data_IF_776714477990
#
_entry.id   IF_776714477990
#
_cell.length_a   1.000
_cell.length_b   1.000
_cell.length_c   1.000
_cell.angle_alpha   90.00
_cell.angle_beta   90.00
_cell.angle_gamma   90.00
#
_symmetry.space_group_name_H-M   'P 1'
#
loop_
_entity.id
_entity.type
_entity.pdbx_description
1 polymer ?
#
# COMPACT_ATOMS: atom_id res chain seq x y z
N UNK A 1 27.33 -13.85 8.63
CA UNK A 1 27.45 -13.42 10.27
C UNK A 1 28.18 -12.34 11.11
N UNK A 2 29.71 -12.04 10.65
CA UNK A 2 30.75 -11.72 11.11
C UNK A 2 30.44 -10.21 10.69
N UNK A 3 30.01 -9.88 9.60
CA UNK A 3 30.04 -8.52 9.36
C UNK A 3 28.49 -7.49 10.30
N UNK A 4 27.57 -8.68 10.06
CA UNK A 4 26.25 -8.22 11.17
C UNK A 4 26.69 -7.85 12.48
N UNK A 5 27.88 -8.83 13.20
CA UNK A 5 28.35 -8.58 14.34
C UNK A 5 29.39 -7.47 14.79
N UNK A 6 29.64 -7.49 13.78
CA UNK A 6 30.74 -6.26 13.51
C UNK A 6 29.73 -4.67 13.74
N UNK A 7 28.75 -4.62 13.03
CA UNK A 7 27.93 -3.21 12.38
C UNK A 7 27.01 -2.98 13.90
N UNK A 8 26.26 -4.24 14.11
CA UNK A 8 25.33 -4.02 16.01
C UNK A 8 26.20 -3.71 16.51
N UNK A 9 27.47 -4.66 17.00
CA UNK A 9 28.43 -3.89 18.34
C UNK A 9 28.77 -2.31 18.27
N UNK A 10 28.99 -2.06 17.14
CA UNK A 10 29.10 -0.41 17.44
C UNK A 10 28.06 0.34 17.60
N UNK A 11 26.91 -0.23 17.74
CA UNK A 11 25.74 0.45 17.86
C UNK A 11 25.15 0.03 19.60
N UNK A 12 26.08 -1.20 20.30
CA UNK A 12 26.13 -2.03 21.32
C UNK A 12 24.55 -3.03 21.27
N UNK A 13 24.10 -3.51 20.32
CA UNK A 13 23.10 -4.37 19.73
C UNK A 13 24.47 -5.55 19.81
N UNK A 14 23.20 -6.63 20.47
CA UNK A 14 23.96 -8.01 19.92
C UNK A 14 23.25 -8.78 18.78
N UNK A 15 23.56 -9.62 18.28
CA UNK A 15 23.06 -10.69 16.86
C UNK A 15 23.01 -11.86 17.23
N UNK A 16 21.80 -12.72 16.50
CA UNK A 16 22.23 -14.18 16.78
C UNK A 16 22.38 -14.50 15.64
N UNK A 17 22.01 -15.54 15.22
CA UNK A 17 22.15 -16.38 13.84
C UNK A 17 21.21 -17.60 14.01
N UNK A 18 20.21 -17.36 13.31
CA UNK A 18 19.71 -18.59 13.15
C UNK A 18 19.34 -18.81 11.53
N UNK A 19 19.30 -20.27 11.29
CA UNK A 19 19.71 -21.10 10.12
C UNK A 19 18.22 -21.86 10.31
N UNK A 20 17.91 -22.01 9.07
CA UNK A 20 16.25 -22.79 9.08
C UNK A 20 16.29 -23.15 7.81
N UNK A 21 15.43 -24.42 7.22
CA UNK A 21 15.37 -25.38 6.20
C UNK A 21 13.83 -25.28 6.02
N UNK A 22 13.41 -25.49 4.60
CA UNK A 22 12.15 -25.78 4.60
C UNK A 22 11.67 -26.88 5.61
N UNK A 23 11.98 -28.27 5.66
CA UNK A 23 11.83 -29.17 6.20
C UNK A 23 11.60 -28.85 8.03
N UNK A 24 12.48 -28.27 8.87
CA UNK A 24 12.38 -27.69 9.88
C UNK A 24 10.44 -27.22 9.71
N UNK A 25 10.45 -26.31 9.03
CA UNK A 25 8.90 -26.07 9.19
C UNK A 25 7.99 -26.81 8.45
N UNK A 26 7.84 -27.79 8.69
CA UNK A 26 6.98 -28.93 8.70
C UNK A 26 6.68 -29.58 9.98
N UNK A 27 7.34 -29.43 10.73
CA UNK A 27 7.44 -29.70 12.64
C UNK A 27 7.25 -28.47 13.59
N UNK A 28 5.77 -28.92 14.06
CA UNK A 28 5.27 -28.02 14.41
C UNK A 28 5.84 -27.76 16.12
N UNK A 29 6.52 -28.91 16.30
CA UNK A 29 7.53 -28.44 17.92
C UNK A 29 8.28 -27.70 17.42
N UNK A 30 9.22 -27.86 16.37
CA UNK A 30 10.61 -26.63 15.86
C UNK A 30 9.34 -25.25 15.74
N UNK A 31 8.27 -25.05 15.29
CA UNK A 31 7.86 -23.96 14.90
C UNK A 31 7.64 -23.19 16.42
N UNK A 32 7.06 -24.32 17.20
CA UNK A 32 7.10 -23.34 18.48
C UNK A 32 8.19 -22.88 18.99
N UNK A 33 9.57 -24.22 19.03
CA UNK A 33 10.55 -23.92 20.01
C UNK A 33 11.26 -21.99 19.30
N UNK A 34 10.99 -22.57 17.61
CA UNK A 34 11.89 -21.37 16.91
C UNK A 34 10.85 -19.33 17.91
N UNK A 35 9.30 -19.90 18.23
CA UNK A 35 8.63 -18.90 18.66
C UNK A 35 9.30 -18.22 20.12
N UNK A 36 9.65 -19.29 20.88
CA UNK A 36 10.25 -19.61 22.38
C UNK A 36 11.71 -18.77 22.33
N UNK A 37 12.47 -19.37 21.21
CA UNK A 37 13.33 -18.56 20.81
C UNK A 37 13.60 -17.67 20.73
N UNK A 38 12.49 -17.01 19.89
CA UNK A 38 12.85 -15.73 19.34
C UNK A 38 12.27 -14.49 20.55
N UNK A 39 11.36 -14.98 21.00
CA UNK A 39 11.13 -14.02 22.02
C UNK A 39 12.02 -14.26 23.36
N UNK A 40 12.80 -15.01 23.42
CA UNK A 40 13.64 -15.18 24.23
C UNK A 40 14.92 -14.20 24.12
N UNK A 41 15.41 -13.98 22.57
CA UNK A 41 16.26 -13.24 22.26
C UNK A 41 15.88 -11.76 22.29
N UNK A 42 14.74 -11.75 22.01
CA UNK A 42 13.81 -9.89 21.38
C UNK A 42 14.18 -9.76 22.97
N UNK A 43 13.29 -10.23 24.18
CA UNK A 43 13.32 -9.89 25.65
C UNK A 43 14.69 -9.11 26.33
N UNK A 44 15.71 -10.17 25.50
CA UNK A 44 17.32 -9.79 26.08
C UNK A 44 17.80 -8.88 24.86
N UNK A 45 17.36 -8.08 24.35
CA UNK A 45 17.49 -7.03 23.44
C UNK A 45 18.65 -7.31 22.32
N UNK A 46 18.44 -9.04 21.76
CA UNK A 46 19.39 -9.36 20.60
C UNK A 46 18.34 -9.84 19.76
N UNK A 47 18.88 -9.21 18.62
CA UNK A 47 18.77 -8.75 16.95
C UNK A 47 18.47 -10.34 16.65
N UNK A 48 17.49 -11.01 16.00
CA UNK A 48 17.80 -12.39 15.45
C UNK A 48 17.79 -12.44 14.02
N UNK A 49 19.15 -12.82 13.32
CA UNK A 49 19.49 -13.02 11.91
C UNK A 49 19.18 -14.38 11.23
N UNK A 50 18.11 -14.37 10.32
CA UNK A 50 17.20 -15.29 9.86
C UNK A 50 18.31 -15.80 8.72
N UNK A 51 18.65 -16.41 8.00
CA UNK A 51 18.96 -17.62 6.71
C UNK A 51 18.34 -18.44 6.31
N UNK A 52 18.38 -19.04 5.09
CA UNK A 52 18.21 -20.45 4.73
C UNK A 52 19.37 -20.90 5.17
N UNK A 53 19.33 -22.20 5.67
CA UNK A 53 20.58 -22.80 5.77
C UNK A 53 20.91 -24.04 4.12
N UNK A 54 21.62 -23.40 3.80
CA UNK A 54 21.86 -23.69 2.23
C UNK A 54 22.99 -24.91 2.06
N UNK A 55 23.97 -24.89 3.43
CA UNK A 55 24.91 -25.68 3.46
C UNK A 55 24.09 -27.47 3.68
N UNK A 56 23.40 -27.71 4.93
CA UNK A 56 22.15 -29.15 4.74
C UNK A 56 20.94 -29.02 3.89
N UNK A 57 20.36 -27.80 3.46
CA UNK A 57 19.45 -27.98 2.01
C UNK A 57 19.44 -28.75 1.50
N UNK A 58 18.85 -29.64 1.19
CA UNK A 58 18.85 -30.91 0.30
C UNK A 58 18.21 -30.59 -1.36
N UNK A 59 17.90 -29.26 -1.32
CA UNK A 59 16.78 -28.78 -2.42
C UNK A 59 17.97 -28.12 -3.62
N UNK A 60 17.37 -28.78 -4.68
CA UNK A 60 17.95 -28.19 -5.85
C UNK A 60 17.09 -27.39 -7.02
N UNK A 61 15.60 -27.53 -6.50
CA UNK A 61 14.64 -26.83 -7.81
C UNK A 61 13.65 -26.38 -7.10
N UNK A 62 12.75 -24.99 -7.64
CA UNK A 62 11.75 -25.12 -7.16
C UNK A 62 10.65 -26.34 -6.81
N UNK A 63 9.78 -25.99 -5.83
CA UNK A 63 8.71 -27.08 -6.01
C UNK A 63 7.57 -26.97 -7.24
N UNK A 64 7.80 -28.00 -7.47
CA UNK A 64 6.44 -27.57 -8.79
C UNK A 64 5.08 -28.11 -7.87
N UNK A 65 5.15 -28.68 -7.05
CA UNK A 65 3.74 -29.36 -5.69
C UNK A 65 3.58 -28.56 -5.30
N UNK A 66 2.93 -28.52 -4.24
CA UNK A 66 2.22 -28.02 -2.99
C UNK A 66 2.56 -27.85 -2.12
N UNK A 67 3.46 -29.04 -1.94
CA UNK A 67 4.11 -29.65 -0.58
C UNK A 67 5.66 -28.40 -0.25
N UNK A 68 5.62 -27.62 -0.81
CA UNK A 68 6.74 -26.39 -0.83
C UNK A 68 6.76 -25.67 -0.04
N UNK A 69 7.39 -25.19 1.49
CA UNK A 69 7.14 -24.02 2.11
C UNK A 69 7.29 -22.43 1.77
N UNK A 70 8.24 -22.90 1.45
CA UNK A 70 9.43 -21.45 0.98
C UNK A 70 10.02 -21.81 -0.27
N UNK A 71 10.88 -20.39 -0.84
CA UNK A 71 12.23 -21.21 -2.01
C UNK A 71 13.05 -20.08 -2.36
N UNK A 72 12.86 -18.90 -1.76
CA UNK A 72 13.60 -17.87 -1.87
C UNK A 72 13.26 -17.01 -0.57
N UNK A 73 14.56 -15.83 0.01
CA UNK A 73 14.51 -15.21 1.35
C UNK A 73 12.68 -14.03 1.32
N UNK A 74 11.87 -13.94 0.46
CA UNK A 74 11.18 -12.76 0.28
C UNK A 74 10.10 -13.54 0.72
N UNK A 75 9.94 -15.54 0.36
CA UNK A 75 8.93 -16.33 0.95
C UNK A 75 9.37 -16.36 2.08
N UNK A 76 10.34 -17.09 3.12
CA UNK A 76 10.92 -17.11 3.91
C UNK A 76 10.71 -16.16 4.76
N UNK A 77 10.98 -14.80 4.78
CA UNK A 77 10.79 -13.68 5.23
C UNK A 77 8.85 -13.43 5.36
N UNK A 78 7.89 -13.93 4.63
CA UNK A 78 6.80 -13.88 4.85
C UNK A 78 5.95 -14.94 5.74
N UNK A 79 6.61 -16.11 5.27
CA UNK A 79 6.28 -17.45 6.33
C UNK A 79 7.02 -16.84 7.90
N UNK A 80 8.35 -16.55 8.25
CA UNK A 80 8.75 -16.10 9.36
C UNK A 80 7.89 -15.21 9.82
N UNK A 81 7.37 -13.75 9.22
CA UNK A 81 6.48 -12.52 10.17
C UNK A 81 5.20 -13.44 10.27
N UNK A 82 4.39 -14.38 9.64
CA UNK A 82 3.26 -15.24 9.57
C UNK A 82 3.84 -15.92 11.36
N UNK A 83 4.54 -17.17 10.89
CA UNK A 83 4.77 -17.80 12.47
C UNK A 83 5.13 -16.76 14.24
N UNK A 84 6.35 -15.86 13.40
CA UNK A 84 6.41 -15.00 14.46
C UNK A 84 5.23 -14.17 14.85
N UNK A 85 4.45 -14.07 14.19
CA UNK A 85 3.21 -12.98 14.48
C UNK A 85 3.36 -11.33 14.40
N UNK A 86 4.56 -11.04 13.28
CA UNK A 86 4.73 -9.62 13.06
C UNK A 86 4.06 -8.95 13.11
N UNK A 87 4.00 -7.76 13.47
CA UNK A 87 2.87 -6.26 13.14
C UNK A 87 3.41 -5.67 11.66
N UNK A 88 4.83 -5.96 11.25
CA UNK A 88 4.84 -5.04 9.78
C UNK A 88 5.97 -5.95 9.39
N UNK A 89 5.78 -6.43 8.01
CA UNK A 89 6.93 -6.79 7.25
C UNK A 89 7.10 -6.12 6.00
N UNK A 90 8.97 -5.92 6.21
CA UNK A 90 9.64 -4.67 5.45
C UNK A 90 10.48 -5.26 4.60
N UNK A 91 10.08 -5.45 3.00
CA UNK A 91 11.09 -5.93 2.16
C UNK A 91 11.52 -4.57 1.18
N UNK A 92 13.39 -4.80 1.76
CA UNK A 92 13.82 -3.87 1.25
C UNK A 92 14.12 -4.27 -0.62
N UNK A 93 14.08 -3.32 -1.59
CA UNK A 93 14.36 -3.47 -2.78
C UNK A 93 15.12 -3.23 -3.16
N UNK A 94 16.01 -3.05 -4.73
CA UNK A 94 16.74 -1.90 -5.28
C UNK A 94 16.10 -1.29 -6.06
N UNK A 95 14.54 -1.24 -6.09
CA UNK A 95 13.47 -0.18 -6.65
C UNK A 95 12.84 0.47 -5.81
N UNK A 96 12.21 1.63 -6.07
CA UNK A 96 11.25 1.98 -5.09
C UNK A 96 10.18 1.34 -4.53
N UNK A 97 9.44 0.96 -5.29
CA UNK A 97 8.53 -0.07 -5.27
C UNK A 97 7.72 -0.89 -6.23
N UNK A 98 6.75 -1.02 -5.99
CA UNK A 98 5.73 -1.87 -7.43
C UNK A 98 5.37 -0.78 -8.43
N UNK A 99 5.80 -0.76 -9.82
CA UNK A 99 5.37 0.04 -10.28
C UNK A 99 3.91 -0.56 -11.49
N UNK A 100 3.24 0.66 -12.00
CA UNK A 100 1.86 0.42 -12.60
C UNK A 100 2.19 -0.11 -14.07
N UNK A 101 3.67 0.22 -14.67
CA UNK A 101 4.19 -0.62 -15.90
C UNK A 101 5.86 -1.11 -15.97
N UNK A 102 6.25 -0.96 -16.89
CA UNK A 102 7.57 -1.11 -17.18
C UNK A 102 8.43 0.12 -16.37
N UNK A 103 10.27 -0.18 -15.60
CA UNK A 103 10.83 1.44 -15.48
C UNK A 103 10.82 2.27 -16.50
N UNK A 104 11.12 1.29 -18.24
CA UNK A 104 11.31 2.37 -18.95
C UNK A 104 9.85 3.00 -19.32
N UNK A 105 8.95 2.78 -19.31
CA UNK A 105 7.72 3.79 -20.01
C UNK A 105 7.46 4.80 -18.70
N UNK A 106 7.76 6.12 -19.60
CA UNK A 106 7.58 7.64 -18.98
C UNK A 106 6.76 7.31 -17.91
N UNK A 107 5.25 6.84 -18.69
CA UNK A 107 3.95 6.40 -17.84
C UNK A 107 3.78 5.67 -16.69
N UNK A 108 5.02 4.89 -16.29
CA UNK A 108 5.08 4.09 -15.20
C UNK A 108 4.64 4.82 -13.93
N UNK A 109 4.01 4.21 -13.04
CA UNK A 109 4.28 5.15 -11.54
C UNK A 109 4.16 4.64 -10.88
N UNK A 110 4.14 5.39 -9.60
CA UNK A 110 4.89 3.86 -8.33
C UNK A 110 3.63 3.64 -7.61
N UNK A 111 3.40 2.41 -7.56
CA UNK A 111 1.78 2.40 -6.82
C UNK A 111 2.34 2.30 -5.11
N UNK A 112 1.35 3.31 -4.76
CA UNK A 112 1.31 3.45 -2.59
C UNK A 112 1.15 2.28 -2.51
N UNK A 113 -0.62 1.85 -2.65
CA UNK A 113 -0.86 1.03 -2.31
C UNK A 113 -1.71 0.27 -3.46
N UNK A 114 -1.40 -1.08 -2.91
CA UNK A 114 -1.28 -2.51 -3.44
C UNK A 114 -3.30 -2.72 -3.26
N UNK A 115 -3.79 -2.86 -4.42
CA UNK A 115 -4.77 -3.38 -4.65
C UNK A 115 -5.70 -4.78 -5.43
N UNK A 116 -5.72 -5.84 -4.75
CA UNK A 116 -5.60 -7.04 -5.57
C UNK A 116 -6.05 -7.22 -7.07
N UNK A 117 -7.52 -6.34 -6.81
CA UNK A 117 -8.58 -6.23 -7.73
C UNK A 117 -8.15 -5.45 -9.09
N UNK A 118 -7.65 -4.62 -8.99
CA UNK A 118 -6.76 -3.71 -9.46
C UNK A 118 -5.85 -3.93 -10.75
N UNK A 119 -4.80 -4.08 -9.77
CA UNK A 119 -3.20 -4.81 -9.55
C UNK A 119 -2.85 -5.86 -10.48
N UNK A 120 -3.66 -7.10 -9.77
CA UNK A 120 -3.45 -8.44 -10.14
C UNK A 120 -3.37 -8.49 -11.30
N UNK A 121 -4.21 -8.43 -12.45
CA UNK A 121 -4.54 -8.25 -13.76
C UNK A 121 -3.38 -7.56 -14.83
N UNK A 122 -3.34 -6.14 -13.89
CA UNK A 122 -2.86 -4.93 -14.98
C UNK A 122 -1.05 -4.80 -14.68
N UNK A 123 -0.88 -5.29 -13.89
CA UNK A 123 1.22 -5.40 -13.39
C UNK A 123 1.03 -6.86 -14.02
N UNK A 124 2.39 -6.56 -15.69
CA UNK A 124 3.06 -7.72 -15.79
C UNK A 124 4.31 -7.72 -15.38
N UNK A 125 4.95 -8.15 -14.32
CA UNK A 125 6.01 -8.21 -13.77
C UNK A 125 7.12 -8.72 -14.82
N UNK A 126 7.94 -7.81 -15.00
CA UNK A 126 9.41 -7.45 -15.76
C UNK A 126 10.33 -9.01 -15.52
N UNK A 127 10.99 -9.10 -16.58
CA UNK A 127 12.46 -10.13 -16.78
C UNK A 127 13.27 -10.18 -15.22
N UNK A 128 13.15 -11.21 -14.88
CA UNK A 128 14.13 -11.79 -13.57
C UNK A 128 15.37 -11.06 -13.56
N UNK A 129 15.72 -10.62 -12.08
CA UNK A 129 16.89 -9.96 -12.33
C UNK A 129 17.83 -10.98 -12.65
N UNK A 130 19.46 -10.14 -12.91
CA UNK A 130 20.20 -11.20 -13.15
C UNK A 130 21.11 -11.77 -11.76
N UNK A 131 20.81 -11.38 -10.67
CA UNK A 131 21.75 -11.38 -8.82
C UNK A 131 20.77 -12.37 -7.81
N UNK A 132 19.72 -12.67 -8.17
CA UNK A 132 18.21 -13.07 -7.70
C UNK A 132 17.70 -14.32 -8.04
N UNK A 133 17.80 -15.42 -7.03
CA UNK A 133 16.51 -16.64 -7.39
C UNK A 133 15.06 -15.95 -7.34
N UNK A 134 14.79 -14.74 -6.93
CA UNK A 134 13.05 -14.16 -6.64
C UNK A 134 13.55 -13.27 -7.20
N UNK A 135 12.36 -12.78 -8.72
CA UNK A 135 12.34 -11.64 -9.25
C UNK A 135 10.75 -10.58 -8.10
N UNK A 136 10.60 -9.89 -8.96
CA UNK A 136 9.89 -8.84 -8.30
C UNK A 136 8.53 -9.68 -8.04
N UNK A 137 8.39 -10.58 -9.20
CA UNK A 137 6.62 -11.25 -8.59
C UNK A 137 6.90 -12.17 -7.70
N UNK A 138 7.60 -12.71 -7.38
CA UNK A 138 8.12 -13.50 -5.78
C UNK A 138 7.96 -13.04 -4.77
N UNK A 139 8.73 -11.51 -4.72
CA UNK A 139 8.57 -10.18 -3.92
C UNK A 139 6.75 -9.82 -3.98
N UNK A 140 6.00 -9.86 -4.63
CA UNK A 140 4.61 -9.17 -5.01
C UNK A 140 3.56 -10.53 -4.69
N UNK A 141 4.10 -11.87 -4.34
CA UNK A 141 3.49 -12.87 -4.57
C UNK A 141 3.64 -13.40 -2.73
N UNK A 142 5.05 -13.09 -2.17
CA UNK A 142 5.18 -13.08 -0.49
C UNK A 142 4.56 -11.86 -0.31
N UNK A 143 4.39 -10.77 -0.62
CA UNK A 143 3.90 -9.63 -0.01
C UNK A 143 2.26 -10.04 -0.04
N UNK A 144 1.76 -10.45 -0.76
CA UNK A 144 0.24 -10.22 -0.96
C UNK A 144 -0.34 -11.81 0.15
N UNK A 145 0.68 -12.95 -0.02
CA UNK A 145 0.46 -13.87 0.50
C UNK A 145 0.42 -13.74 2.34
N UNK A 146 1.64 -12.70 3.25
CA UNK A 146 1.80 -12.17 4.05
C UNK A 146 0.20 -11.27 4.69
N UNK A 147 0.07 -10.33 3.98
CA UNK A 147 -1.11 -9.42 3.44
C UNK A 147 -2.54 -9.73 3.69
N UNK A 148 -2.38 -10.74 2.79
CA UNK A 148 -3.98 -11.25 3.19
C UNK A 148 -4.38 -12.78 4.38
N UNK A 149 -3.12 -12.64 4.75
CA UNK A 149 -2.67 -13.85 6.16
C UNK A 149 -2.70 -13.14 7.66
N UNK A 150 -2.88 -11.35 7.22
CA UNK A 150 -3.47 -10.46 8.30
C UNK A 150 -1.74 -9.56 8.79
N UNK A 151 -0.74 -9.67 7.82
CA UNK A 151 0.20 -8.81 8.02
C UNK A 151 0.65 -8.12 7.12
N UNK A 152 1.06 -7.10 7.52
CA UNK A 152 0.94 -6.00 6.81
C UNK A 152 2.25 -5.62 6.30
N UNK A 153 2.27 -5.80 4.21
CA UNK A 153 4.24 -5.53 4.19
C UNK A 153 3.78 -4.48 3.38
N UNK A 154 5.28 -4.33 3.53
CA UNK A 154 5.68 -2.70 2.54
C UNK A 154 7.29 -3.30 1.85
N UNK A 155 6.52 -2.94 0.38
CA UNK A 155 8.19 -2.92 -0.42
C UNK A 155 8.89 -1.67 -0.90
N UNK A 156 9.98 -1.33 -0.13
CA UNK A 156 10.33 0.15 -0.65
C UNK A 156 11.85 -0.07 -1.00
N UNK A 157 12.77 0.57 -1.44
CA UNK A 157 13.67 0.85 -1.53
C UNK A 157 14.97 0.83 -0.55
N UNK A 158 15.60 -0.20 -0.79
CA UNK A 158 16.96 -0.22 0.47
C UNK A 158 17.88 0.70 0.12
N UNK A 159 17.98 1.67 -1.04
CA UNK A 159 19.11 2.13 -1.22
C UNK A 159 18.61 3.92 -0.52
N UNK A 160 16.99 3.72 -0.13
CA UNK A 160 16.80 4.94 0.03
C UNK A 160 17.22 5.25 1.46
N UNK A 161 17.86 6.67 1.68
CA UNK A 161 18.09 7.08 3.35
C UNK A 161 17.08 7.58 3.82
N UNK A 162 17.17 6.82 5.88
CA UNK A 162 16.16 6.42 6.52
C UNK A 162 14.72 6.04 6.26
N UNK A 163 15.11 5.07 5.29
CA UNK A 163 13.49 4.13 4.85
C UNK A 163 13.00 3.98 5.98
N UNK A 164 13.38 2.49 6.66
CA UNK A 164 12.95 1.85 7.61
C UNK A 164 12.46 2.81 8.61
N UNK A 165 12.83 4.41 9.28
CA UNK A 165 12.37 5.24 10.14
C UNK A 165 10.98 5.83 9.35
N UNK A 166 11.46 6.11 7.77
CA UNK A 166 10.30 6.57 7.53
C UNK A 166 8.39 5.86 7.39
N UNK A 167 9.25 4.61 7.38
CA UNK A 167 8.03 3.68 7.34
C UNK A 167 7.71 3.56 8.45
N UNK A 168 8.08 3.47 8.98
CA UNK A 168 7.88 3.09 10.83
C UNK A 168 6.82 4.95 11.20
N UNK A 169 7.17 5.85 10.79
CA UNK A 169 6.54 6.63 10.72
C UNK A 169 5.20 6.87 10.00
N UNK A 170 4.75 6.04 9.51
CA UNK A 170 3.85 6.01 8.37
C UNK A 170 4.00 6.69 7.24
N UNK A 171 5.06 7.40 6.75
CA UNK A 171 4.98 8.19 5.40
C UNK A 171 4.88 7.25 4.36
N UNK A 172 4.35 8.11 3.22
CA UNK A 172 3.52 7.24 2.09
C UNK A 172 5.00 6.88 1.36
N UNK A 173 5.70 5.89 1.76
CA UNK A 173 7.51 5.27 1.01
C UNK A 173 6.85 3.93 0.31
N UNK A 174 7.25 3.77 -0.78
CA UNK A 174 7.20 2.68 -1.53
C UNK A 174 5.57 1.94 -1.69
N UNK A 175 5.44 0.94 -1.61
CA UNK A 175 4.03 0.33 -1.82
C UNK A 175 3.50 -0.71 -0.77
N UNK A 176 2.41 -0.01 0.13
CA UNK A 176 2.15 -1.13 0.99
C UNK A 176 0.96 -2.05 0.70
N UNK A 177 0.80 -3.36 1.19
CA UNK A 177 0.25 -4.20 0.81
C UNK A 177 -0.32 -4.66 1.86
N UNK A 178 -2.24 -4.60 1.92
CA UNK A 178 -2.69 -4.50 3.52
C UNK A 178 -3.97 -5.50 2.83
N UNK A 179 -5.00 -6.53 3.68
CA UNK A 179 -6.28 -6.98 2.87
C UNK A 179 -7.12 -6.04 3.08
N UNK A 180 -7.27 -4.70 3.50
CA UNK A 180 -8.34 -3.75 3.71
C UNK A 180 -7.94 -2.69 2.89
N UNK A 181 -6.95 -2.82 1.85
CA UNK A 181 -6.33 -2.16 1.29
C UNK A 181 -7.63 -1.55 0.20
N UNK A 182 -8.38 -1.89 -0.20
CA UNK A 182 -9.85 -2.24 -0.82
C UNK A 182 -10.76 -0.86 -0.60
N UNK A 183 -10.50 -1.00 0.67
CA UNK A 183 -11.38 0.10 1.78
C UNK A 183 -10.71 1.47 1.53
N UNK A 184 -10.06 1.53 2.05
CA UNK A 184 -9.05 2.91 2.08
C UNK A 184 -9.34 3.63 0.89
N UNK A 185 -8.71 2.84 -0.52
CA UNK A 185 -9.09 3.84 -1.93
C UNK A 185 -10.57 3.72 -1.82
N UNK A 186 -11.16 5.52 -1.38
CA UNK A 186 -12.04 6.06 -2.05
C UNK A 186 -11.82 6.04 -3.61
N UNK A 187 -12.84 5.27 -4.10
CA UNK A 187 -13.12 4.80 -5.85
C UNK A 187 -12.87 6.08 -6.57
N UNK A 188 -12.39 7.30 -5.90
CA UNK A 188 -12.66 8.71 -6.44
C UNK A 188 -11.13 9.11 -7.24
N UNK A 189 -9.98 8.19 -7.50
CA UNK A 189 -9.06 8.78 -8.38
C UNK A 189 -10.26 8.27 -9.84
N UNK A 190 -10.43 8.55 -10.13
CA UNK A 190 -10.88 8.81 -11.99
C UNK A 190 -10.21 9.46 -12.31
N UNK A 191 -9.19 8.91 -13.41
CA UNK A 191 -8.55 9.50 -14.14
C UNK A 191 -8.90 10.61 -14.74
N UNK A 192 -7.80 11.90 -14.85
CA UNK A 192 -8.91 12.73 -16.11
C UNK A 192 -9.49 12.61 -17.31
N UNK A 193 -9.11 11.29 -17.75
CA UNK A 193 -9.61 10.78 -18.82
C UNK A 193 -11.04 9.99 -18.52
N UNK A 194 -10.83 8.81 -17.17
CA UNK A 194 -12.42 8.23 -16.66
C UNK A 194 -13.31 9.25 -16.62
N UNK A 195 -12.81 10.64 -15.66
CA UNK A 195 -13.96 11.73 -15.54
C UNK A 195 -14.01 12.24 -16.87
N UNK A 196 -13.48 12.69 -17.89
CA UNK A 196 -14.36 12.64 -19.12
C UNK A 196 -15.01 12.08 -20.08
N UNK A 197 -14.74 10.49 -19.59
CA UNK A 197 -15.84 9.49 -20.10
C UNK A 197 -17.25 9.54 -19.83
N UNK A 198 -17.19 9.44 -18.30
CA UNK A 198 -18.18 9.67 -17.37
C UNK A 198 -18.91 10.58 -17.91
N UNK A 199 -18.34 11.77 -17.72
CA UNK A 199 -19.24 13.55 -18.41
C UNK A 199 -19.92 13.22 -19.77
N UNK A 200 -18.84 12.64 -20.84
CA UNK A 200 -19.62 11.92 -22.00
C UNK A 200 -20.74 11.19 -21.87
N UNK A 201 -20.72 10.32 -21.03
CA UNK A 201 -21.83 9.30 -21.08
C UNK A 201 -23.41 9.93 -20.15
N UNK A 202 -23.03 10.76 -19.55
CA UNK A 202 -23.68 10.71 -18.48
C UNK A 202 -24.64 12.14 -19.72
N UNK A 203 -23.85 13.12 -20.29
CA UNK A 203 -24.31 14.42 -21.31
C UNK A 203 -25.06 13.43 -22.13
N UNK A 204 -24.77 12.26 -22.70
CA UNK A 204 -25.68 11.31 -23.26
C UNK A 204 -27.10 10.83 -23.15
N UNK A 205 -26.46 10.27 -21.40
CA UNK A 205 -28.60 10.26 -20.90
C UNK A 205 -28.97 11.64 -20.79
N UNK A 206 -28.30 12.50 -20.16
CA UNK A 206 -29.60 13.80 -20.29
C UNK A 206 -30.09 13.83 -21.10
N UNK A 207 -29.60 14.17 -22.45
CA UNK A 207 -29.49 14.59 -23.64
C UNK A 207 -30.93 13.42 -24.08
N UNK A 208 -30.77 12.18 -23.60
CA UNK A 208 -32.07 11.31 -24.15
C UNK A 208 -33.37 11.48 -23.46
N UNK A 209 -32.76 12.27 -22.11
CA UNK A 209 -33.92 12.31 -21.50
C UNK A 209 -35.02 12.94 -21.87
N UNK A 210 -36.18 13.37 -21.14
CA UNK A 210 -37.28 14.13 -21.05
C UNK A 210 -37.15 15.63 -20.59
N UNK A 211 -37.81 16.37 -20.98
CA UNK A 211 -37.54 17.51 -19.99
C UNK A 211 -38.13 17.54 -19.15
N UNK A 212 -39.15 17.18 -18.46
CA UNK A 212 -39.50 16.61 -17.11
C UNK A 212 -38.64 16.37 -16.07
N UNK A 213 -37.90 14.94 -16.94
CA UNK A 213 -36.90 14.11 -16.21
C UNK A 213 -35.52 15.25 -15.89
N UNK A 214 -35.21 15.55 -16.90
CA UNK A 214 -34.22 16.78 -16.57
C UNK A 214 -34.41 18.25 -15.66
N UNK A 215 -35.68 18.28 -15.70
CA UNK A 215 -36.41 19.47 -14.17
C UNK A 215 -36.46 18.95 -13.07
N UNK A 216 -36.87 17.33 -13.22
CA UNK A 216 -37.00 17.05 -12.11
C UNK A 216 -35.26 16.29 -11.03
N UNK A 217 -34.27 16.43 -12.18
CA UNK A 217 -33.03 16.25 -11.27
C UNK A 217 -32.26 17.13 -10.82
N UNK A 218 -32.99 18.72 -11.61
CA UNK A 218 -32.11 19.82 -11.27
C UNK A 218 -33.49 20.21 -9.74
N UNK A 219 -34.64 20.11 -9.62
CA UNK A 219 -34.78 20.36 -8.19
C UNK A 219 -34.00 19.08 -7.08
N UNK A 220 -34.10 18.07 -7.22
CA UNK A 220 -33.49 16.97 -6.59
C UNK A 220 -31.88 17.30 -6.17
N UNK A 221 -31.26 18.16 -7.14
CA UNK A 221 -29.72 18.81 -6.98
C UNK A 221 -29.95 19.95 -5.81
N UNK A 222 -31.27 20.91 -6.27
CA UNK A 222 -31.54 21.89 -5.41
C UNK A 222 -31.90 21.71 -3.97
N UNK A 223 -32.73 20.58 -3.64
CA UNK A 223 -33.30 19.86 -2.31
C UNK A 223 -31.65 19.27 -2.12
N UNK A 224 -31.22 18.75 -2.42
CA UNK A 224 -30.27 17.84 -2.10
C UNK A 224 -28.76 19.16 -1.21
N UNK A 225 -28.68 20.14 -1.96
CA UNK A 225 -27.85 21.39 -1.75
C UNK A 225 -28.10 21.90 -0.37
N UNK A 226 -29.50 21.92 0.00
CA UNK A 226 -30.48 22.79 1.00
C UNK A 226 -30.02 21.82 1.94
N UNK A 227 -30.36 20.69 2.16
CA UNK A 227 -30.20 19.47 2.89
C UNK A 227 -29.00 19.15 3.15
N UNK A 228 -27.98 19.18 2.79
CA UNK A 228 -26.45 19.43 2.69
C UNK A 228 -25.63 20.29 3.22
N UNK A 229 -26.52 21.59 3.42
CA UNK A 229 -25.79 23.17 3.94
C UNK A 229 -24.77 23.15 4.85
N UNK A 230 -25.20 22.25 6.02
CA UNK A 230 -24.41 22.27 7.00
C UNK A 230 -23.28 21.50 6.93
N UNK A 231 -22.89 20.61 6.30
CA UNK A 231 -21.74 20.08 5.81
C UNK A 231 -20.95 20.19 4.72
N UNK A 232 -21.88 20.93 4.20
CA UNK A 232 -20.85 21.60 2.63
C UNK A 232 -19.95 23.05 3.29
N UNK A 233 -20.97 23.76 4.28
CA UNK A 233 -20.00 24.66 4.99
C UNK A 233 -18.62 24.01 5.82
N UNK A 234 -19.19 23.21 6.53
CA UNK A 234 -17.78 22.18 6.93
C UNK A 234 -16.56 22.12 6.13
N UNK A 235 -16.78 21.51 5.63
CA UNK A 235 -15.62 20.89 4.46
C UNK A 235 -15.21 22.29 4.09
N UNK A 236 -16.12 23.52 3.52
CA UNK A 236 -15.65 24.52 3.05
C UNK A 236 -14.66 25.51 4.07
N UNK A 237 -14.82 25.36 5.03
CA UNK A 237 -14.48 25.67 6.01
C UNK A 237 -12.78 25.22 6.20
N UNK A 238 -13.12 23.90 6.15
CA UNK A 238 -11.73 23.07 6.16
C UNK A 238 -10.90 23.42 5.08
N UNK A 239 -11.65 23.34 3.54
CA UNK A 239 -10.56 23.46 2.22
C UNK A 239 -9.95 25.01 2.81
N UNK A 240 -10.80 26.29 2.92
CA UNK A 240 -10.04 27.52 3.37
C UNK A 240 -8.88 27.40 4.26
N UNK A 241 -8.73 26.84 5.23
CA UNK A 241 -7.91 26.50 6.13
C UNK A 241 -6.81 25.96 5.84
N UNK A 242 -6.77 24.91 5.38
CA UNK A 242 -6.07 24.10 4.49
C UNK A 242 -5.22 24.75 3.20
N UNK A 243 -6.05 26.01 2.67
CA UNK A 243 -5.17 26.55 1.29
C UNK A 243 -4.78 27.71 2.40
N UNK A 244 -4.90 28.22 3.24
CA UNK A 244 -4.44 29.17 4.27
C UNK A 244 -3.07 28.53 5.23
N UNK A 245 -3.37 27.40 5.49
CA UNK A 245 -1.93 26.94 6.03
C UNK A 245 -0.89 26.59 4.90
N UNK A 246 -1.18 26.17 3.43
CA UNK A 246 -0.35 26.10 2.21
C UNK A 246 0.41 27.25 0.94
N UNK A 247 0.01 28.57 2.43
CA UNK A 247 0.30 29.88 2.14
C UNK A 247 0.23 30.14 0.93
N UNK A 248 -1.56 29.98 0.52
CA UNK A 248 -1.88 30.17 -0.87
C UNK A 248 -2.37 31.86 -0.70
N UNK A 249 -2.30 32.92 -1.70
CA UNK A 249 -2.45 34.35 -1.63
C UNK A 249 -4.18 34.44 -1.15
N UNK A 250 -4.74 35.64 -0.23
CA UNK A 250 -5.85 36.17 -0.10
C UNK A 250 -6.65 35.99 -1.35
N UNK A 251 -6.54 37.18 -2.20
CA UNK A 251 -6.77 36.98 -3.12
C UNK A 251 -7.63 35.49 -3.58
N UNK A 252 -7.01 34.63 -4.06
CA UNK A 252 -7.53 33.53 -4.71
C UNK A 252 -8.56 32.80 -3.59
N UNK A 253 -8.03 32.83 -2.20
CA UNK A 253 -9.14 32.05 -1.16
C UNK A 253 -10.22 32.90 -1.07
N UNK A 254 -10.41 34.47 -1.07
CA UNK A 254 -11.66 35.07 -1.14
C UNK A 254 -12.92 34.48 -1.65
N UNK A 255 -12.80 34.17 -2.77
CA UNK A 255 -13.85 33.58 -3.85
C UNK A 255 -14.40 32.62 -3.55
N UNK A 256 -13.72 31.50 -2.76
CA UNK A 256 -13.52 29.83 -2.18
C UNK A 256 -14.16 29.64 -1.07
N UNK A 257 -14.61 30.92 -0.16
CA UNK A 257 -15.65 31.30 1.20
C UNK A 257 -16.89 30.86 0.96
N UNK A 258 -17.15 30.39 1.81
CA UNK A 258 -18.92 30.39 1.37
C UNK A 258 -19.22 31.45 2.63
N UNK A 259 -19.95 32.72 1.97
CA UNK A 259 -20.93 33.49 2.67
C UNK A 259 -22.41 32.83 2.82
N UNK A 260 -22.75 33.68 4.42
CA UNK A 260 -24.37 33.37 4.82
C UNK A 260 -25.35 33.76 3.60
N UNK A 261 -25.88 32.81 3.10
CA UNK A 261 -26.88 32.48 1.62
C UNK A 261 -26.71 32.58 0.70
N UNK A 262 -24.95 31.89 0.33
CA UNK A 262 -24.27 31.51 -0.78
C UNK A 262 -24.80 30.29 -1.44
N UNK A 263 -25.23 29.10 -0.14
CA UNK A 263 -25.80 28.00 -0.85
C UNK A 263 -27.12 27.99 -1.07
N UNK A 264 -28.40 28.86 -0.25
CA UNK A 264 -29.56 28.91 -0.70
C UNK A 264 -29.74 29.79 -1.81
N UNK A 265 -28.77 30.70 -2.80
CA UNK A 265 -28.64 31.55 -3.78
C UNK A 265 -28.50 30.11 -4.66
N UNK A 266 -27.53 29.41 -4.97
CA UNK A 266 -27.18 28.15 -5.13
C UNK A 266 -28.19 27.28 -5.61
N UNK A 267 -29.16 26.65 -4.92
CA UNK A 267 -29.99 26.29 -4.39
C UNK A 267 -31.80 26.65 -5.68
N UNK A 268 -31.36 27.89 -5.32
CA UNK A 268 -32.59 28.18 -6.17
C UNK A 268 -32.25 28.96 -7.42
N UNK A 269 -30.67 29.04 -7.78
CA UNK A 269 -30.71 29.42 -9.36
C UNK A 269 -30.58 27.67 -10.36
N UNK A 270 -30.16 26.76 -9.26
CA UNK A 270 -31.00 25.22 -10.16
C UNK A 270 -32.10 25.13 -10.02
N UNK A 271 -33.27 25.77 -9.06
CA UNK A 271 -34.81 25.49 -9.44
C UNK A 271 -35.43 26.36 -10.91
N UNK A 272 -34.58 27.07 -11.43
CA UNK A 272 -35.14 28.26 -12.58
C UNK A 272 -34.88 27.20 -13.49
#
# INVERSE_FOLDING_TARGET
MALYDTLFSQLDVSSAQLLVTDSDFRDKDFRRQLNDTVKSLLSLKVVPIFNENDAVSTRRAPYEDSSGIFWDNDSLAALLALELKADLLVLLSDVEGLYSGPPSDPRSKLIHTYIKEKHQTEITFGDKSRVGRGGMTAKVKAAVNAAYAGIPVIITSGFAPECLTKVLQGQRIGTLFHQDAHLWCSFKEVDARGMAIAARESSRRLQAMTSEQRKKILLDIADAIEANAKKIIVENEADVSAAHQAGYEKSLISPLASKSGKITGLANSCRV
#
